data_IF_543873355647
#
_entry.id   IF_543873355647
#
_cell.length_a   1.000
_cell.length_b   1.000
_cell.length_c   1.000
_cell.angle_alpha   90.00
_cell.angle_beta   90.00
_cell.angle_gamma   90.00
#
_symmetry.space_group_name_H-M   'P 1'
#
loop_
_entity.id
_entity.type
_entity.pdbx_description
1 polymer ?
#
# COMPACT_ATOMS: atom_id res chain seq x y z
N UNK A 1 -8.29 8.83 -19.18
CA UNK A 1 -6.80 9.36 -19.28
C UNK A 1 -5.98 9.70 -19.94
N UNK A 2 -4.91 10.35 -19.83
CA UNK A 2 -3.44 10.30 -20.12
C UNK A 2 -2.68 9.90 -19.34
N UNK A 3 -1.31 9.43 -19.51
CA UNK A 3 -0.32 9.17 -18.78
C UNK A 3 0.04 10.57 -18.12
N UNK A 4 0.09 12.04 -18.48
CA UNK A 4 0.77 13.00 -17.90
C UNK A 4 -0.72 13.34 -16.90
N UNK A 5 -1.47 13.02 -16.85
CA UNK A 5 -2.99 13.50 -15.93
C UNK A 5 -2.18 12.34 -14.64
N UNK A 6 -1.88 11.33 -14.44
CA UNK A 6 -1.40 10.73 -13.16
C UNK A 6 -0.26 10.73 -13.09
N UNK A 7 0.80 11.35 -13.55
CA UNK A 7 1.72 12.29 -13.36
C UNK A 7 1.67 13.97 -12.13
N UNK A 8 0.35 14.25 -12.72
CA UNK A 8 0.36 15.01 -11.80
C UNK A 8 -0.76 15.08 -10.38
N UNK A 9 -1.45 14.01 -10.37
CA UNK A 9 -2.42 13.66 -9.75
C UNK A 9 -1.59 13.42 -7.85
N UNK A 10 -2.27 13.85 -6.66
CA UNK A 10 -1.86 13.53 -5.80
C UNK A 10 -2.00 12.09 -5.36
N UNK A 11 -1.16 11.47 -4.44
CA UNK A 11 -1.50 9.94 -4.02
C UNK A 11 -2.41 9.22 -3.96
N UNK A 12 -3.14 10.36 -3.07
CA UNK A 12 -4.88 10.29 -2.81
C UNK A 12 -5.91 9.64 -4.14
N UNK A 13 -5.44 10.63 -5.01
CA UNK A 13 -6.70 11.22 -6.03
C UNK A 13 -6.22 9.73 -6.94
N UNK A 14 -4.96 9.24 -7.52
CA UNK A 14 -4.75 8.57 -8.26
C UNK A 14 -4.81 6.92 -7.39
N UNK A 15 -5.19 7.32 -6.19
CA UNK A 15 -5.57 5.76 -5.54
C UNK A 15 -7.20 5.59 -5.79
N UNK A 16 -7.65 7.09 -5.91
CA UNK A 16 -8.92 6.82 -5.64
C UNK A 16 -9.56 6.13 -7.38
N UNK A 17 -8.62 6.94 -8.01
CA UNK A 17 -8.67 6.27 -9.57
C UNK A 17 -8.56 4.65 -9.79
N UNK A 18 -7.75 4.35 -9.52
CA UNK A 18 -7.27 3.09 -9.77
C UNK A 18 -8.27 1.79 -8.94
N UNK A 19 -9.22 2.57 -7.82
CA UNK A 19 -10.19 1.68 -7.41
C UNK A 19 -11.12 1.24 -8.60
N UNK A 20 -11.52 3.02 -8.95
CA UNK A 20 -13.07 2.79 -9.41
C UNK A 20 -12.51 2.70 -10.91
N UNK A 21 -11.33 2.03 -11.63
CA UNK A 21 -10.96 1.72 -12.80
C UNK A 21 -9.58 0.53 -12.93
N UNK A 22 -10.23 -0.64 -12.56
CA UNK A 22 -9.53 -1.94 -11.66
C UNK A 22 -9.12 -2.47 -13.06
N UNK A 23 -9.52 -2.41 -14.26
CA UNK A 23 -9.10 -2.53 -15.38
C UNK A 23 -7.61 -2.00 -16.39
N UNK A 24 -7.18 -0.05 -15.42
CA UNK A 24 -6.51 0.82 -15.95
C UNK A 24 -5.03 -0.09 -15.41
N UNK A 25 -4.54 -1.23 -16.23
CA UNK A 25 -3.01 -1.58 -15.58
C UNK A 25 -2.17 -0.85 -15.75
N UNK A 26 -2.10 0.61 -16.71
CA UNK A 26 -0.97 1.56 -16.90
C UNK A 26 -1.34 2.51 -15.65
N UNK A 27 -2.47 2.97 -15.29
CA UNK A 27 -2.81 3.80 -13.99
C UNK A 27 -1.67 2.89 -12.82
N UNK A 28 -2.19 1.51 -12.85
CA UNK A 28 -1.87 1.00 -11.68
C UNK A 28 -0.56 0.64 -11.75
N UNK A 29 0.20 0.27 -12.54
CA UNK A 29 1.72 0.70 -12.92
C UNK A 29 2.33 1.98 -12.50
N UNK A 30 1.80 2.69 -12.99
CA UNK A 30 1.95 4.52 -12.25
C UNK A 30 2.13 4.70 -10.77
N UNK A 31 0.97 4.16 -10.50
CA UNK A 31 0.68 4.41 -9.00
C UNK A 31 1.68 3.60 -8.63
N UNK A 32 2.34 1.89 -8.61
CA UNK A 32 3.32 1.25 -8.04
C UNK A 32 4.84 2.34 -8.18
N UNK A 33 4.85 2.48 -9.48
CA UNK A 33 6.38 3.15 -10.08
C UNK A 33 6.61 4.32 -9.37
N UNK A 34 5.95 5.13 -8.55
CA UNK A 34 5.42 6.42 -8.05
C UNK A 34 5.77 6.22 -6.32
N UNK A 35 4.93 5.50 -6.06
CA UNK A 35 4.55 5.41 -4.48
C UNK A 35 5.47 3.78 -3.95
N UNK A 36 6.19 2.72 -4.59
CA UNK A 36 6.66 1.92 -3.89
C UNK A 36 8.06 2.31 -3.85
N UNK A 37 8.70 3.14 -2.41
CA UNK A 37 9.96 3.26 -2.01
C UNK A 37 10.66 1.68 -1.34
N UNK A 38 12.37 1.77 -1.82
CA UNK A 38 12.90 0.65 -1.31
C UNK A 38 12.34 0.63 0.43
N UNK A 39 13.00 1.37 0.77
CA UNK A 39 12.43 1.80 2.44
C UNK A 39 11.23 1.75 2.57
N UNK A 40 10.01 1.12 1.97
CA UNK A 40 8.52 1.29 2.53
C UNK A 40 8.59 0.08 3.33
N UNK A 41 7.73 -0.28 5.17
CA UNK A 41 7.90 -0.83 5.99
C UNK A 41 6.85 -1.86 5.01
N UNK A 42 7.49 -2.95 5.29
CA UNK A 42 6.35 -4.50 5.01
C UNK A 42 6.45 -4.60 6.33
N UNK A 43 4.90 -4.74 6.57
CA UNK A 43 4.75 -5.78 7.53
C UNK A 43 4.52 -7.05 7.61
N UNK A 44 5.07 -7.98 8.20
CA UNK A 44 4.82 -9.36 8.05
C UNK A 44 3.79 -9.87 7.77
N UNK A 45 3.15 -10.81 6.56
CA UNK A 45 1.91 -11.54 6.45
C UNK A 45 1.93 -12.19 7.91
N UNK A 46 0.33 -12.35 8.33
CA UNK A 46 0.22 -13.74 8.78
C UNK A 46 0.73 -14.83 8.68
N UNK A 47 0.83 -15.81 9.44
CA UNK A 47 2.03 -16.73 9.32
C UNK A 47 0.92 -18.22 9.56
N UNK A 48 -0.31 -17.69 10.07
CA UNK A 48 -1.39 -18.76 10.48
C UNK A 48 -3.26 -18.57 9.79
N UNK A 49 -3.62 -19.08 10.04
CA UNK A 49 -5.44 -18.67 10.50
C UNK A 49 -5.26 -17.99 11.06
N UNK A 50 -4.97 -18.56 12.82
CA UNK A 50 -5.35 -18.53 13.66
C UNK A 50 -4.51 -16.67 14.00
N UNK A 51 -3.30 -16.33 13.13
CA UNK A 51 -3.05 -15.17 12.94
C UNK A 51 -3.92 -14.27 11.71
N UNK A 52 -4.60 -14.50 11.59
CA UNK A 52 -5.83 -13.74 10.33
C UNK A 52 -6.80 -13.42 11.36
N UNK A 53 -7.45 -14.66 12.29
CA UNK A 53 -8.54 -13.86 12.87
C UNK A 53 -8.20 -13.09 14.25
N UNK A 54 -6.95 -13.01 14.64
CA UNK A 54 -6.49 -12.07 15.90
C UNK A 54 -5.49 -11.04 14.89
N UNK A 55 -5.75 -10.62 13.40
CA UNK A 55 -4.40 -9.46 12.51
C UNK A 55 -4.90 -8.47 13.20
N UNK A 56 -6.19 -7.86 13.83
CA UNK A 56 -5.85 -6.19 14.19
C UNK A 56 -4.88 -5.87 15.51
N UNK A 57 -4.44 -7.01 16.06
CA UNK A 57 -3.84 -6.59 17.58
C UNK A 57 -2.36 -7.66 16.90
N UNK A 58 -2.01 -8.49 15.67
CA UNK A 58 -0.86 -8.67 15.58
C UNK A 58 -0.05 -7.30 14.95
N UNK A 59 -1.32 -6.73 14.21
CA UNK A 59 -0.95 -5.60 13.52
C UNK A 59 -0.38 -4.24 14.33
N UNK A 60 -0.91 -4.56 15.79
CA UNK A 60 -0.46 -3.59 16.79
C UNK A 60 0.77 -3.41 17.29
N UNK A 61 0.97 -4.75 17.59
CA UNK A 61 2.25 -5.44 18.11
C UNK A 61 3.32 -5.11 17.13
N UNK A 62 2.98 -5.11 15.80
CA UNK A 62 4.25 -4.61 15.28
C UNK A 62 4.45 -3.48 14.54
N UNK A 63 3.65 -2.46 14.91
CA UNK A 63 3.72 -1.22 14.78
C UNK A 63 4.59 -0.84 16.23
N UNK A 64 4.37 -1.45 17.22
CA UNK A 64 5.04 -0.83 18.63
C UNK A 64 6.37 -1.57 18.51
N UNK A 65 6.82 -2.70 18.07
CA UNK A 65 8.31 -3.30 17.70
C UNK A 65 8.84 -2.50 17.06
N UNK A 66 8.47 -2.04 15.82
CA UNK A 66 9.61 -0.92 14.72
C UNK A 66 9.51 0.72 15.43
N UNK A 67 8.17 1.00 16.21
CA UNK A 67 8.49 2.41 17.19
C UNK A 67 9.91 2.31 18.37
N UNK A 68 9.97 1.15 18.56
CA UNK A 68 10.61 0.88 19.79
C UNK A 68 12.34 0.45 19.26
N UNK A 69 12.27 0.32 17.45
CA UNK A 69 13.58 -0.23 16.85
C UNK A 69 14.09 0.95 16.39
N UNK A 70 13.28 2.19 16.43
CA UNK A 70 13.64 3.69 15.92
C UNK A 70 14.51 4.49 16.99
#
# INVERSE_FOLDING_TARGET
MSKQDFLTMSRAQLRQYILDHREDDEAFQIYLDRFSSEDSVIFPAPQSIDDLENFPELHQQNLERLRNQA
#
